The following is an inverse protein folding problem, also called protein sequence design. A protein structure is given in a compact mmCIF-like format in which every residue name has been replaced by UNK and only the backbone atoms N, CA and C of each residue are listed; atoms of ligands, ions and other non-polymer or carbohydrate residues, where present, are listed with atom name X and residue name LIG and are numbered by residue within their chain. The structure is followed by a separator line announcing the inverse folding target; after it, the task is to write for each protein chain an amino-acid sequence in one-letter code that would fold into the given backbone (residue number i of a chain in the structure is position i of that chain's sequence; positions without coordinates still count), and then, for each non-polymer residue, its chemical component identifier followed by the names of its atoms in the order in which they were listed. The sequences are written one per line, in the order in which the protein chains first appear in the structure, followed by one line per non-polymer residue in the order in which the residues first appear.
data_IF_038347787391
#
_entry.id   IF_038347787391
#
_cell.length_a   1.000
_cell.length_b   1.000
_cell.length_c   1.000
_cell.angle_alpha   90.00
_cell.angle_beta   90.00
_cell.angle_gamma   90.00
#
_symmetry.space_group_name_H-M   'P 1'
#
loop_
_entity.id
_entity.type
_entity.pdbx_description
1 polymer ?
#
# COMPACT_ATOMS: atom_id res chain seq x y z
N UNK A 1 -4.94 -6.50 -29.01
CA UNK A 1 -5.50 -5.93 -27.63
C UNK A 1 -5.28 -6.84 -26.45
N UNK A 2 -4.41 -6.69 -25.44
CA UNK A 2 -4.31 -7.40 -24.64
C UNK A 2 -5.43 -7.21 -23.70
N UNK A 3 -6.30 -8.04 -23.88
CA UNK A 3 -7.32 -8.75 -22.75
C UNK A 3 -6.77 -8.56 -21.59
N UNK A 4 -6.57 -7.67 -20.53
CA UNK A 4 -6.05 -7.98 -18.88
C UNK A 4 -7.49 -8.80 -18.43
N UNK A 5 -6.41 -9.77 -17.82
CA UNK A 5 -7.84 -10.48 -17.07
C UNK A 5 -8.50 -9.49 -15.53
N UNK A 6 -9.47 -9.70 -15.58
CA UNK A 6 -9.84 -8.54 -14.18
C UNK A 6 -9.14 -8.97 -12.83
N UNK A 7 -8.72 -10.01 -12.47
CA UNK A 7 -7.92 -10.46 -11.61
C UNK A 7 -6.27 -9.42 -11.35
N UNK A 8 -5.79 -9.54 -12.83
CA UNK A 8 -4.78 -8.70 -13.37
C UNK A 8 -4.44 -7.30 -13.03
N UNK A 9 -5.92 -6.73 -13.15
CA UNK A 9 -6.27 -5.55 -13.43
C UNK A 9 -6.07 -5.18 -11.41
N UNK A 10 -6.65 -5.51 -11.26
CA UNK A 10 -7.48 -5.31 -9.27
C UNK A 10 -5.47 -5.34 -8.64
N UNK A 11 -5.01 -6.65 -9.09
CA UNK A 11 -3.41 -6.80 -8.62
C UNK A 11 -2.92 -5.26 -8.87
N UNK A 12 -3.00 -4.90 -9.96
CA UNK A 12 -2.18 -3.78 -10.41
C UNK A 12 -2.35 -1.98 -9.81
N UNK A 13 -3.96 -2.33 -9.52
CA UNK A 13 -4.81 -1.31 -9.27
C UNK A 13 -4.04 -1.52 -7.06
N UNK A 14 -4.15 -2.54 -7.20
CA UNK A 14 -3.65 -2.38 -5.25
C UNK A 14 -2.13 -2.04 -5.23
N UNK A 15 -1.25 -2.33 -5.91
CA UNK A 15 0.23 -1.93 -5.83
C UNK A 15 0.66 -0.89 -6.29
N UNK A 16 -0.56 -0.39 -7.54
CA UNK A 16 -0.37 1.61 -7.71
C UNK A 16 -0.92 2.19 -6.91
N UNK A 17 -1.94 1.79 -6.18
CA UNK A 17 -2.53 2.30 -5.00
C UNK A 17 -1.54 2.59 -3.41
N UNK A 18 -0.61 1.57 -3.12
CA UNK A 18 0.40 1.58 -2.28
C UNK A 18 1.42 2.41 -2.67
N UNK A 19 2.00 2.24 -3.91
CA UNK A 19 2.64 2.83 -4.01
C UNK A 19 2.49 4.66 -3.91
N UNK A 20 1.09 5.02 -4.68
CA UNK A 20 0.79 6.33 -4.53
C UNK A 20 0.59 6.86 -2.45
N UNK A 21 -0.11 5.64 -2.23
CA UNK A 21 0.02 5.86 -0.71
C UNK A 21 1.45 6.37 0.04
N UNK A 22 2.51 5.56 -0.36
CA UNK A 22 4.39 6.04 0.04
C UNK A 22 4.66 6.36 -0.54
N UNK A 23 5.04 7.46 -1.31
CA UNK A 23 4.57 8.78 -1.96
C UNK A 23 3.76 9.99 -1.49
N UNK A 24 2.68 9.83 -1.20
CA UNK A 24 2.21 10.69 -0.35
C UNK A 24 2.30 11.46 0.87
N UNK A 25 2.38 10.37 1.56
CA UNK A 25 2.98 9.80 2.85
C UNK A 25 4.47 10.40 3.37
N UNK A 26 5.17 9.80 2.60
CA UNK A 26 6.81 10.58 2.46
C UNK A 26 6.85 12.12 1.91
N UNK A 27 6.18 12.81 0.73
CA UNK A 27 6.00 14.08 0.41
C UNK A 27 5.33 14.46 1.59
N UNK A 28 4.62 14.53 2.61
CA UNK A 28 3.50 14.84 3.27
C UNK A 28 4.68 15.04 4.83
N UNK A 29 5.29 14.00 5.27
CA UNK A 29 6.80 14.39 6.35
C UNK A 29 7.50 15.15 5.86
N UNK A 30 7.99 15.06 4.56
CA UNK A 30 8.90 16.02 4.24
C UNK A 30 8.37 17.46 4.14
N UNK A 31 7.18 17.51 4.11
CA UNK A 31 6.44 18.77 4.38
C UNK A 31 6.40 19.26 5.91
N UNK A 32 6.38 17.91 6.86
CA UNK A 32 6.01 18.75 8.19
C UNK A 32 7.71 18.81 8.51
N UNK A 33 8.70 18.41 8.43
CA UNK A 33 10.36 18.28 8.44
C UNK A 33 11.09 19.80 8.15
N UNK A 34 9.55 20.68 7.35
CA UNK A 34 9.83 22.43 7.15
C UNK A 34 9.80 23.31 8.25
N UNK A 35 10.65 24.77 8.55
CA UNK A 35 10.17 25.74 9.54
C UNK A 35 8.58 25.84 9.24
N UNK A 36 8.79 26.31 10.52
CA UNK A 36 7.26 26.70 10.96
C UNK A 36 6.96 28.13 10.76
N UNK A 37 6.64 28.43 9.71
CA UNK A 37 6.26 30.32 8.95
C UNK A 37 5.33 30.75 8.54
N UNK A 38 4.78 32.16 8.29
CA UNK A 38 3.74 32.72 7.97
C UNK A 38 3.52 31.74 7.01
N UNK A 39 2.26 31.01 5.95
CA UNK A 39 2.34 30.13 4.57
C UNK A 39 2.87 28.68 4.28
N UNK A 40 3.40 28.51 5.79
CA UNK A 40 4.15 27.06 5.92
C UNK A 40 3.07 26.21 7.05
N UNK A 41 2.29 26.79 7.65
CA UNK A 41 1.84 25.67 8.41
C UNK A 41 0.32 24.48 8.07
N UNK A 42 0.87 23.64 8.27
CA UNK A 42 -0.33 22.71 8.11
C UNK A 42 -1.59 22.59 9.30
N UNK A 43 -2.44 23.03 9.69
CA UNK A 43 -3.15 23.28 10.47
C UNK A 43 -3.82 21.96 10.81
N UNK A 44 -4.11 21.06 10.19
CA UNK A 44 -4.98 19.73 10.11
C UNK A 44 -4.40 18.63 9.92
N UNK A 45 -2.88 17.86 10.26
CA UNK A 45 -1.83 17.34 9.69
C UNK A 45 -2.31 15.81 10.01
N UNK A 46 -3.36 15.13 10.95
CA UNK A 46 -3.86 14.17 11.12
C UNK A 46 -5.18 14.03 10.09
N UNK A 47 -5.95 15.12 9.62
CA UNK A 47 -6.57 15.07 8.46
C UNK A 47 -6.50 14.39 7.59
N UNK A 48 -5.23 15.53 7.02
CA UNK A 48 -4.34 15.08 5.47
C UNK A 48 -3.85 13.65 5.57
N UNK A 49 -3.11 12.85 7.23
CA UNK A 49 -3.03 11.27 6.80
C UNK A 49 -4.66 10.72 6.76
N UNK A 50 -5.26 10.89 7.53
CA UNK A 50 -6.63 9.77 7.36
C UNK A 50 -7.23 9.92 5.73
N UNK A 51 -7.19 11.16 4.85
CA UNK A 51 -7.78 10.86 3.61
C UNK A 51 -6.76 10.15 2.85
N UNK A 52 -4.97 10.48 3.15
CA UNK A 52 -4.12 9.28 2.49
C UNK A 52 -4.31 7.94 2.61
N UNK A 53 -5.15 7.64 3.81
CA UNK A 53 -5.04 6.37 3.92
C UNK A 53 -6.50 5.46 3.41
N UNK A 54 -7.46 6.72 3.51
CA UNK A 54 -8.86 6.14 2.80
C UNK A 54 -8.79 6.27 1.26
N UNK A 55 -8.09 7.25 0.92
CA UNK A 55 -8.05 7.31 -0.62
C UNK A 55 -6.88 6.43 -1.38
N UNK A 56 -5.82 5.78 -0.34
CA UNK A 56 -4.54 4.99 -0.94
C UNK A 56 -4.88 3.67 -0.42
N UNK A 57 -4.09 3.90 0.65
CA UNK A 57 -3.70 2.65 1.92
C UNK A 57 -5.04 1.70 1.75
N UNK A 58 -6.17 1.96 2.09
CA UNK A 58 -7.14 1.03 2.42
C UNK A 58 -7.39 0.27 1.39
N UNK A 59 -8.30 1.36 0.52
CA UNK A 59 -8.43 0.52 -1.20
C UNK A 59 -7.54 -0.47 -1.71
N UNK A 60 -6.31 -0.13 -1.46
CA UNK A 60 -5.12 -0.82 -1.75
C UNK A 60 -5.26 -2.61 -1.37
N UNK A 61 -5.84 -2.31 0.19
CA UNK A 61 -5.40 -3.55 0.39
C UNK A 61 -6.77 -4.82 0.34
N UNK A 62 -8.04 -3.72 0.03
CA UNK A 62 -9.13 -4.26 -0.08
C UNK A 62 -9.12 -5.07 -1.84
N UNK A 63 -8.47 -4.29 -2.61
CA UNK A 63 -8.06 -5.08 -4.10
C UNK A 63 -7.10 -5.89 -4.11
N UNK A 64 -6.49 -6.29 -3.57
CA UNK A 64 -5.31 -7.08 -2.90
C UNK A 64 -5.84 -8.21 -2.79
N UNK A 65 -7.02 -8.41 -1.62
CA UNK A 65 -8.27 -9.01 -1.38
C UNK A 65 -8.90 -9.63 -2.48
N UNK A 66 -9.55 -8.54 -2.78
CA UNK A 66 -10.50 -9.18 -4.09
C UNK A 66 -9.49 -9.31 -5.28
N UNK A 67 -8.61 -9.24 -5.71
CA UNK A 67 -7.33 -10.21 -6.80
C UNK A 67 -7.26 -11.44 -6.32
N UNK A 68 -6.92 -11.69 -4.97
CA UNK A 68 -6.60 -12.79 -4.52
C UNK A 68 -7.66 -13.22 -4.65
N UNK A 69 -9.16 -13.58 -4.28
CA UNK A 69 -10.55 -14.12 -4.25
C UNK A 69 -10.74 -14.32 -5.81
N UNK A 70 -10.27 -13.55 -6.63
CA UNK A 70 -10.87 -13.66 -8.17
C UNK A 70 -9.41 -14.81 -8.72
N UNK A 71 -8.06 -14.46 -8.05
CA UNK A 71 -7.45 -15.40 -9.02
C UNK A 71 -7.06 -16.56 -8.01
N UNK A 72 -7.67 -17.12 -6.81
CA UNK A 72 -7.27 -18.48 -6.58
C UNK A 72 -7.88 -19.96 -7.07
N UNK A 73 -8.79 -19.62 -7.92
CA UNK A 73 -9.20 -20.68 -8.87
C UNK A 73 -8.54 -20.89 -10.25
N UNK A 74 -8.03 -20.13 -10.84
CA UNK A 74 -7.00 -20.23 -12.07
C UNK A 74 -5.89 -20.60 -11.77
N UNK A 75 -5.27 -19.83 -10.65
CA UNK A 75 -3.66 -19.55 -10.12
C UNK A 75 -2.79 -19.19 -11.17
N UNK A 76 -3.61 -17.40 -11.79
CA UNK A 76 -2.24 -16.76 -12.58
C UNK A 76 -1.21 -16.49 -11.85
N UNK A 77 -0.36 -17.35 -12.21
CA UNK A 77 1.78 -16.20 -11.57
C UNK A 77 1.17 -15.39 -11.85
N UNK A 78 1.16 -14.47 -12.84
CA UNK A 78 0.64 -12.98 -12.80
C UNK A 78 0.79 -12.23 -11.24
N UNK A 79 -0.11 -12.60 -11.06
CA UNK A 79 -1.36 -12.30 -9.61
C UNK A 79 -0.32 -12.48 -8.54
N UNK A 80 0.12 -13.94 -8.40
CA UNK A 80 0.91 -14.29 -7.35
C UNK A 80 1.91 -12.87 -7.65
N UNK A 81 2.96 -12.81 -8.49
CA UNK A 81 3.94 -12.02 -7.75
C UNK A 81 3.88 -10.86 -7.92
N UNK A 82 2.86 -10.46 -8.22
CA UNK A 82 2.02 -8.85 -8.41
C UNK A 82 1.87 -8.39 -6.98
N UNK A 83 1.14 -9.31 -6.35
CA UNK A 83 0.74 -9.43 -4.50
C UNK A 83 2.01 -9.35 -3.84
N UNK A 84 3.21 -10.67 -4.27
CA UNK A 84 4.69 -10.25 -3.33
C UNK A 84 5.06 -9.00 -3.90
N UNK A 85 5.29 -9.10 -4.57
CA UNK A 85 6.10 -6.80 -5.21
C UNK A 85 4.93 -5.97 -4.38
N UNK A 86 3.85 -6.10 -4.19
CA UNK A 86 3.18 -5.07 -3.78
C UNK A 86 3.56 -5.14 -1.89
N UNK A 87 3.28 -6.28 -1.18
CA UNK A 87 3.66 -6.32 -0.13
C UNK A 87 5.12 -6.69 0.59
N UNK A 88 6.08 -6.69 -0.39
CA UNK A 88 7.54 -6.03 -0.10
C UNK A 88 7.76 -4.70 -0.21
N UNK A 89 7.05 -3.99 -1.44
CA UNK A 89 7.01 -2.53 -1.66
C UNK A 89 6.86 -1.52 -0.14
N UNK A 90 5.39 -2.01 0.38
CA UNK A 90 4.71 -1.31 1.35
C UNK A 90 5.74 -1.11 2.21
N UNK A 91 6.34 -2.33 3.02
CA UNK A 91 7.40 -2.29 4.37
C UNK A 91 8.41 -1.21 3.73
N UNK A 92 8.91 -1.65 2.78
CA UNK A 92 10.61 -0.78 2.20
C UNK A 92 9.65 0.67 2.18
N UNK A 93 8.54 1.12 1.54
CA UNK A 93 8.33 2.43 1.17
C UNK A 93 8.29 3.15 3.11
N UNK A 94 7.36 2.29 3.86
CA UNK A 94 7.05 3.05 5.06
C UNK A 94 8.64 2.78 5.90
N UNK A 95 9.57 1.79 5.43
CA UNK A 95 10.61 1.95 6.40
C UNK A 95 11.77 3.14 5.75
N UNK A 96 11.27 3.64 4.57
CA UNK A 96 12.07 5.29 4.25
C UNK A 96 10.74 6.51 4.82
N UNK A 97 9.79 6.34 4.75
CA UNK A 97 8.82 7.03 5.72
C UNK A 97 9.32 7.48 7.04
N UNK A 98 9.39 5.88 8.03
CA UNK A 98 9.76 5.92 9.22
C UNK A 98 11.35 6.50 9.70
N UNK A 99 12.48 6.86 8.62
CA UNK A 99 13.23 7.57 8.72
C UNK A 99 12.90 8.97 8.87
N UNK A 100 11.85 9.64 8.07
CA UNK A 100 11.66 11.21 8.02
C UNK A 100 11.06 11.49 9.44
N UNK A 101 10.05 10.37 10.18
CA UNK A 101 9.89 10.98 11.43
C UNK A 101 11.03 12.06 12.51
N UNK A 102 11.99 11.60 12.46
CA UNK A 102 13.61 12.31 12.84
C UNK A 102 13.70 13.42 12.93
N UNK A 103 13.29 14.10 11.84
CA UNK A 103 13.69 15.51 11.06
C UNK A 103 11.83 16.62 11.06
N UNK A 104 10.94 15.82 11.26
CA UNK A 104 9.97 16.34 11.61
C UNK A 104 9.74 17.29 12.81
N UNK A 105 9.29 18.59 12.45
CA UNK A 105 9.21 19.96 13.67
C UNK A 105 8.53 19.21 14.85
N UNK A 106 9.02 19.61 15.90
CA UNK A 106 8.46 19.53 17.10
C UNK A 106 7.05 19.37 17.25
N UNK A 107 6.31 20.98 16.34
CA UNK A 107 5.11 20.83 16.90
C UNK A 107 4.40 19.81 16.03
N UNK A 108 4.46 19.54 15.32
CA UNK A 108 3.86 18.38 14.30
C UNK A 108 4.15 16.89 14.63
N UNK A 109 4.77 16.50 15.80
CA UNK A 109 5.28 15.37 16.56
C UNK A 109 4.48 14.81 17.76
N UNK A 110 3.17 14.68 16.85
CA UNK A 110 1.94 14.03 17.31
C UNK A 110 2.17 12.45 17.42
N UNK A 111 1.84 11.75 18.96
CA UNK A 111 1.54 10.09 18.35
C UNK A 111 1.27 9.37 17.47
N UNK A 112 -0.01 10.05 16.54
CA UNK A 112 -0.36 9.44 15.34
C UNK A 112 0.20 9.29 14.19
N UNK A 113 0.87 10.76 13.95
CA UNK A 113 1.77 10.60 12.88
C UNK A 113 3.41 9.94 12.88
N UNK A 114 3.53 9.85 14.04
CA UNK A 114 4.92 9.50 14.61
C UNK A 114 4.68 7.15 14.04
N UNK A 115 3.53 6.94 14.59
CA UNK A 115 3.10 5.55 15.00
C UNK A 115 3.03 5.23 13.17
N UNK A 116 2.01 5.84 12.56
CA UNK A 116 1.82 5.13 11.21
C UNK A 116 2.36 4.66 10.62
N UNK A 117 3.89 4.93 10.03
CA UNK A 117 4.62 4.06 9.10
C UNK A 117 4.82 3.02 9.99
N UNK A 118 4.92 2.61 11.05
CA UNK A 118 5.30 1.23 11.83
C UNK A 118 4.35 0.75 11.75
N UNK A 119 2.55 0.68 11.34
CA UNK A 119 1.95 0.25 11.64
C UNK A 119 1.48 0.05 9.98
N UNK A 120 1.99 0.68 9.15
CA UNK A 120 1.93 -0.54 8.01
C UNK A 120 2.85 -0.93 7.55
N UNK A 121 4.09 -0.87 7.80
CA UNK A 121 5.01 -1.28 7.45
C UNK A 121 4.94 -3.32 8.11
N UNK A 122 4.25 -3.12 9.77
CA UNK A 122 3.73 -4.48 9.87
C UNK A 122 2.49 -4.79 8.92
N UNK A 123 1.71 -4.17 9.25
CA UNK A 123 0.58 -5.02 8.21
C UNK A 123 0.82 -5.30 6.32
N UNK A 124 1.86 -4.18 5.86
CA UNK A 124 2.11 -4.35 4.44
C UNK A 124 2.54 -5.55 3.94
N UNK A 125 3.02 -6.62 4.78
CA UNK A 125 3.32 -7.82 4.53
C UNK A 125 2.07 -8.77 3.85
N UNK A 126 0.88 -8.04 4.79
CA UNK A 126 -0.20 -9.16 4.39
C UNK A 126 -0.45 -9.63 3.08
N UNK A 127 -0.14 -9.01 2.00
CA UNK A 127 -0.51 -9.45 0.69
C UNK A 127 0.67 -10.92 0.42
N UNK A 128 1.98 -10.97 0.98
CA UNK A 128 2.90 -11.49 0.65
C UNK A 128 2.59 -13.24 0.85
N UNK A 129 1.32 -13.82 1.60
CA UNK A 129 1.29 -15.13 2.31
C UNK A 129 -0.19 -15.39 1.01
N UNK A 130 -0.91 -14.10 0.75
CA UNK A 130 -2.02 -14.35 -0.12
C UNK A 130 -1.18 -14.69 -1.69
N UNK A 131 -0.23 -13.94 -1.90
CA UNK A 131 0.48 -14.17 -3.75
C UNK A 131 1.18 -15.87 -3.35
N UNK A 132 1.86 -16.33 -2.58
CA UNK A 132 2.63 -17.78 -2.67
C UNK A 132 1.58 -18.40 -2.07
N UNK A 133 0.14 -18.41 -1.45
CA UNK A 133 -0.82 -19.05 -1.47
C UNK A 133 -1.24 -19.19 -3.15
N UNK A 134 -1.57 -18.39 -3.94
CA UNK A 134 -1.40 -18.48 -5.63
C UNK A 134 -0.71 -19.46 -6.06
N UNK A 135 0.61 -18.92 -5.75
CA UNK A 135 1.71 -19.68 -6.40
C UNK A 135 1.76 -21.25 -6.71
N UNK A 136 1.05 -21.40 -5.46
CA UNK A 136 1.10 -23.23 -4.78
C UNK A 136 0.00 -24.08 -5.32
N UNK A 137 -1.08 -22.92 -5.55
CA UNK A 137 -1.98 -23.55 -6.47
C UNK A 137 -1.80 -24.37 -7.86
N UNK A 138 -2.85 -24.96 -7.68
CA UNK A 138 -2.78 -25.94 -9.25
C UNK A 138 -4.05 -25.15 -9.74
N UNK A 139 -3.83 -24.65 -11.09
CA UNK A 139 -5.16 -24.31 -11.62
C UNK A 139 -6.10 -25.16 -11.83
N UNK A 140 -7.70 -25.30 -11.48
CA UNK A 140 -8.70 -26.44 -11.81
C UNK A 140 -8.79 -26.29 -13.64
N UNK A 141 -8.96 -27.71 -13.62
CA UNK A 141 -9.16 -28.03 -15.19
C UNK A 141 -10.72 -27.54 -15.61
N UNK A 142 -10.52 -26.44 -16.41
CA UNK A 142 -12.34 -26.33 -17.04
C UNK A 142 -12.44 -27.76 -17.82
N UNK A 143 -13.74 -28.32 -17.13
CA UNK A 143 -14.06 -29.54 -17.79
C UNK A 143 -15.05 -28.52 -19.06
N UNK A 144 -14.82 -28.54 -20.06
CA UNK A 144 -15.36 -28.42 -20.86
C UNK A 144 -16.64 -29.56 -21.01
N UNK A 145 -18.00 -29.45 -20.53
CA UNK A 145 -19.05 -30.18 -20.55
C UNK A 145 -19.79 -29.29 -22.13
#
# INVERSE_FOLDING_TARGET
MLSMKLETGMALAALGLHAMFIAYLASFYYALSRPIDIGNIITQPYQLVFVGMFLFALPGFGLAGVAYVLAKRDAPKTVAVILIAQGVLMPTGMFYTYTLTNIINEDYRIFDILILPQIFLAIGFAPIPLGIHIAKLKPVKKRYM
#
